data_IF_946547918016
#
_entry.id   IF_946547918016
#
_cell.length_a   1.000
_cell.length_b   1.000
_cell.length_c   1.000
_cell.angle_alpha   90.00
_cell.angle_beta   90.00
_cell.angle_gamma   90.00
#
_symmetry.space_group_name_H-M   'P 1'
#
loop_
_entity.id
_entity.type
_entity.pdbx_description
1 polymer ?
#
# COMPACT_ATOMS: atom_id res chain seq x y z
N UNK A 1 40.37 44.33 39.76
CA UNK A 1 40.37 44.81 38.34
C UNK A 1 39.98 43.35 37.40
N UNK A 2 39.03 43.29 36.76
CA UNK A 2 38.36 42.46 35.93
C UNK A 2 38.63 40.95 35.59
N UNK A 3 37.44 40.10 35.83
CA UNK A 3 36.20 39.63 34.45
C UNK A 3 37.32 38.37 34.21
N UNK A 4 36.75 37.20 33.70
CA UNK A 4 35.57 36.57 33.01
C UNK A 4 35.12 35.42 33.60
N UNK A 5 34.17 34.95 33.76
CA UNK A 5 33.32 33.62 33.55
C UNK A 5 32.73 33.82 32.22
N UNK A 6 33.81 32.93 31.50
CA UNK A 6 33.25 31.98 30.40
C UNK A 6 32.77 30.97 31.02
N UNK A 7 31.05 31.29 30.37
CA UNK A 7 29.73 30.11 30.36
C UNK A 7 29.84 29.78 29.16
N UNK A 8 30.54 28.39 28.92
CA UNK A 8 30.31 27.83 27.29
C UNK A 8 29.28 27.10 27.62
N UNK A 9 27.70 28.31 27.03
CA UNK A 9 26.59 27.38 26.49
C UNK A 9 26.84 26.40 25.09
N UNK A 10 26.94 25.28 25.22
CA UNK A 10 27.50 24.95 23.96
C UNK A 10 25.19 24.14 23.40
N UNK A 11 24.98 25.51 22.51
CA UNK A 11 23.76 24.90 21.70
C UNK A 11 23.53 24.19 21.02
N UNK A 12 23.07 23.54 21.65
CA UNK A 12 22.79 22.22 20.32
C UNK A 12 21.68 22.23 19.29
N UNK A 13 22.13 22.73 18.98
CA UNK A 13 21.12 23.04 16.97
C UNK A 13 21.27 21.77 16.78
N UNK A 14 19.47 21.17 16.79
CA UNK A 14 18.83 20.56 16.47
C UNK A 14 19.38 20.69 14.40
N UNK A 15 19.85 19.69 13.83
CA UNK A 15 19.56 19.61 12.69
C UNK A 15 18.24 19.28 12.23
N UNK A 16 17.34 19.79 11.78
CA UNK A 16 16.14 18.77 11.13
C UNK A 16 16.41 18.96 10.05
N UNK A 17 16.72 17.38 9.56
CA UNK A 17 17.05 16.99 8.25
C UNK A 17 15.16 17.30 7.38
N UNK A 18 14.80 18.14 6.42
CA UNK A 18 13.72 18.37 6.11
C UNK A 18 13.87 17.26 5.12
N UNK A 19 13.06 16.33 4.92
CA UNK A 19 13.60 15.48 3.90
C UNK A 19 12.63 15.58 2.57
N UNK A 20 13.39 16.47 1.91
CA UNK A 20 12.65 16.52 0.55
C UNK A 20 12.09 15.70 -0.08
N UNK A 21 10.40 15.72 -0.43
CA UNK A 21 9.52 14.69 -0.96
C UNK A 21 9.51 14.38 -1.99
N UNK A 22 10.12 13.03 -2.77
CA UNK A 22 10.51 12.63 -3.91
C UNK A 22 9.43 13.07 -4.68
N UNK A 23 9.67 13.12 -6.00
CA UNK A 23 8.27 13.19 -7.23
C UNK A 23 7.74 11.97 -7.02
N UNK A 24 7.96 10.57 -7.06
CA UNK A 24 7.82 9.26 -7.07
C UNK A 24 6.99 9.17 -5.44
N UNK A 25 5.82 8.87 -4.80
CA UNK A 25 5.83 8.42 -3.85
C UNK A 25 6.88 7.39 -3.58
N UNK A 26 6.97 7.37 -1.50
CA UNK A 26 7.66 6.20 -1.04
C UNK A 26 6.84 5.83 -0.17
N UNK A 27 7.36 4.59 0.06
CA UNK A 27 6.78 3.88 1.08
C UNK A 27 6.88 4.70 2.54
N UNK A 28 8.39 5.16 2.24
CA UNK A 28 8.57 5.98 3.92
C UNK A 28 8.17 7.31 4.73
N UNK A 29 7.32 7.77 3.29
CA UNK A 29 6.60 8.67 3.37
C UNK A 29 5.58 8.74 4.19
N UNK A 30 5.03 7.65 3.89
CA UNK A 30 3.72 7.30 4.31
C UNK A 30 3.48 5.89 5.67
N UNK A 31 3.87 6.22 6.57
CA UNK A 31 4.66 5.61 7.80
C UNK A 31 3.37 5.20 8.68
N UNK A 32 3.17 3.90 9.26
CA UNK A 32 2.12 3.85 10.26
C UNK A 32 2.53 3.82 11.35
N UNK A 33 2.04 4.06 12.44
CA UNK A 33 2.25 4.42 14.43
C UNK A 33 2.83 2.87 14.30
N UNK A 34 2.76 1.84 14.13
CA UNK A 34 2.96 0.13 14.76
C UNK A 34 2.28 -0.29 13.63
N UNK A 35 2.72 -1.89 13.61
CA UNK A 35 2.15 -2.69 12.51
C UNK A 35 1.74 -3.90 13.91
N UNK A 36 0.48 -4.24 13.78
CA UNK A 36 -0.63 -5.22 14.38
C UNK A 36 0.16 -6.70 14.93
N UNK A 37 0.42 -6.57 16.06
CA UNK A 37 0.72 -7.97 16.56
C UNK A 37 0.17 -8.79 17.48
N UNK A 38 -1.19 -7.57 17.63
CA UNK A 38 -2.36 -8.53 18.78
C UNK A 38 -2.60 -9.86 18.07
N UNK A 39 -4.02 -9.58 19.02
CA UNK A 39 -4.39 -11.51 18.77
C UNK A 39 -5.83 -11.34 17.39
N UNK A 40 -5.27 -12.10 16.58
CA UNK A 40 -6.38 -11.69 15.35
C UNK A 40 -7.78 -11.72 15.99
N UNK A 41 -8.60 -11.30 15.42
CA UNK A 41 -10.48 -11.29 15.07
C UNK A 41 -10.49 -12.54 14.20
N UNK A 42 -11.94 -13.10 14.53
CA UNK A 42 -12.54 -13.87 13.67
C UNK A 42 -13.10 -13.11 12.33
N UNK A 43 -12.88 -13.55 11.17
CA UNK A 43 -13.90 -13.15 10.44
C UNK A 43 -14.87 -12.45 10.57
N UNK A 44 -15.31 -11.13 9.81
CA UNK A 44 -16.80 -10.63 9.84
C UNK A 44 -17.20 -11.19 8.75
N UNK A 45 -18.15 -12.21 8.32
CA UNK A 45 -19.13 -12.89 7.93
C UNK A 45 -20.45 -12.49 7.79
N UNK A 46 -20.82 -11.39 8.20
CA UNK A 46 -21.67 -10.01 7.41
C UNK A 46 -22.03 -9.29 6.16
N UNK A 47 -20.71 -9.01 6.34
CA UNK A 47 -20.00 -8.68 5.06
C UNK A 47 -20.26 -9.91 3.74
N UNK A 48 -20.74 -9.99 3.12
CA UNK A 48 -21.51 -11.01 1.42
C UNK A 48 -19.79 -11.33 1.02
N UNK A 49 -18.80 -10.45 0.91
CA UNK A 49 -17.88 -10.88 0.02
C UNK A 49 -16.50 -11.82 0.84
N UNK A 50 -17.12 -11.21 2.37
CA UNK A 50 -16.35 -11.60 3.55
C UNK A 50 -16.83 -13.38 3.52
N UNK A 51 -18.16 -13.18 4.02
CA UNK A 51 -18.88 -14.75 3.45
C UNK A 51 -18.51 -15.61 2.08
N UNK A 52 -18.38 -14.57 0.93
CA UNK A 52 -18.24 -15.83 -0.21
C UNK A 52 -16.92 -16.20 -0.22
N UNK A 53 -15.95 -15.62 0.35
CA UNK A 53 -14.13 -16.15 0.28
C UNK A 53 -14.09 -16.33 1.63
N UNK A 54 -14.66 -16.71 2.81
CA UNK A 54 -14.62 -17.08 4.00
C UNK A 54 -12.85 -18.16 3.96
N UNK A 55 -12.89 -18.87 3.36
CA UNK A 55 -12.12 -19.83 3.41
C UNK A 55 -10.26 -19.15 3.14
N UNK A 56 -10.94 -18.06 1.85
CA UNK A 56 -9.24 -17.72 1.90
C UNK A 56 -9.02 -16.43 2.77
N UNK A 57 -9.85 -15.86 3.33
CA UNK A 57 -9.61 -15.13 4.30
C UNK A 57 -9.64 -14.82 5.58
N UNK A 58 -9.75 -16.40 6.00
CA UNK A 58 -9.46 -16.83 7.55
C UNK A 58 -8.08 -17.48 7.05
N UNK A 59 -8.01 -18.01 5.92
CA UNK A 59 -6.16 -18.04 5.64
C UNK A 59 -5.42 -16.62 6.07
N UNK A 60 -5.97 -15.76 4.89
CA UNK A 60 -5.17 -14.60 5.33
C UNK A 60 -5.11 -13.81 6.70
N UNK A 61 -6.60 -14.24 7.44
CA UNK A 61 -5.82 -13.74 8.73
C UNK A 61 -5.16 -14.11 9.73
N UNK A 62 -4.25 -15.75 9.21
CA UNK A 62 -3.42 -16.46 10.09
C UNK A 62 -1.87 -15.62 9.52
N UNK A 63 -1.84 -14.81 8.12
CA UNK A 63 -0.54 -14.11 7.88
C UNK A 63 -0.05 -12.87 8.78
N UNK A 64 0.85 -12.47 8.61
CA UNK A 64 1.32 -11.25 9.44
C UNK A 64 0.53 -10.17 8.50
N UNK A 65 -0.32 -8.85 8.77
CA UNK A 65 -0.21 -7.60 8.35
C UNK A 65 1.23 -7.39 7.31
N UNK A 66 0.74 -7.12 5.77
CA UNK A 66 1.59 -6.83 4.79
C UNK A 66 1.30 -5.59 4.41
N UNK A 67 -0.10 -4.65 4.87
CA UNK A 67 -0.15 -3.50 4.39
C UNK A 67 -0.70 -2.91 5.27
N UNK A 68 -0.54 -1.32 5.60
CA UNK A 68 -0.90 -0.52 6.53
C UNK A 68 -1.15 -0.60 8.14
N UNK A 69 -0.03 -1.33 8.54
CA UNK A 69 -0.05 -1.98 9.91
C UNK A 69 -0.79 -3.18 10.72
N UNK A 70 -1.94 -2.90 9.82
CA UNK A 70 -2.91 -4.41 10.38
C UNK A 70 -3.78 -4.75 9.46
N UNK A 71 -3.60 -4.45 8.01
CA UNK A 71 -4.24 -5.31 6.67
C UNK A 71 -3.31 -6.09 6.43
N UNK A 72 -4.18 -7.74 6.06
CA UNK A 72 -3.52 -8.37 5.15
C UNK A 72 -3.90 -8.72 3.70
N UNK A 73 -3.23 -8.31 2.23
CA UNK A 73 -3.42 -8.09 1.28
C UNK A 73 -3.73 -10.11 1.02
N UNK A 74 -4.86 -9.92 0.20
CA UNK A 74 -5.43 -11.82 -0.24
C UNK A 74 -6.20 -11.24 -1.77
N UNK A 75 -5.81 -12.36 -2.69
CA UNK A 75 -6.19 -12.31 -3.88
C UNK A 75 -6.58 -14.01 -4.32
N UNK A 76 -7.66 -13.36 -5.26
CA UNK A 76 -8.22 -14.70 -6.38
C UNK A 76 -8.82 -14.67 -7.49
N UNK A 77 -8.52 -14.77 -8.57
CA UNK A 77 -8.69 -15.00 -10.12
C UNK A 77 -10.55 -14.58 -9.93
N UNK A 78 -10.62 -13.89 -11.01
CA UNK A 78 -11.74 -13.31 -11.81
C UNK A 78 -12.48 -14.18 -12.95
N UNK A 79 -11.25 -15.10 -13.41
CA UNK A 79 -11.82 -15.95 -14.73
C UNK A 79 -10.89 -14.90 -15.68
N UNK A 80 -10.31 -15.80 -16.86
CA UNK A 80 -9.35 -15.18 -18.39
C UNK A 80 -8.41 -14.18 -17.61
N UNK A 81 -7.32 -14.78 -16.98
CA UNK A 81 -5.95 -14.41 -16.02
C UNK A 81 -6.38 -13.13 -15.27
N UNK A 82 -7.90 -12.66 -14.97
CA UNK A 82 -7.83 -11.62 -13.90
C UNK A 82 -7.56 -11.64 -12.85
N UNK A 83 -7.09 -11.03 -11.95
CA UNK A 83 -6.87 -10.98 -10.84
C UNK A 83 -7.81 -10.14 -9.60
N UNK A 84 -8.52 -10.63 -8.70
CA UNK A 84 -8.85 -9.45 -7.69
C UNK A 84 -8.73 -9.64 -6.32
N UNK A 85 -7.65 -8.54 -5.57
CA UNK A 85 -7.10 -7.91 -4.60
C UNK A 85 -8.49 -7.10 -3.60
N UNK A 86 -8.25 -7.97 -2.25
CA UNK A 86 -8.79 -7.86 -1.33
C UNK A 86 -8.00 -7.82 0.26
N UNK A 87 -8.43 -6.95 1.06
CA UNK A 87 -7.84 -6.49 2.17
C UNK A 87 -8.69 -6.60 3.55
N UNK A 88 -8.09 -7.96 4.43
CA UNK A 88 -8.38 -7.75 6.06
C UNK A 88 -7.81 -7.43 6.90
N UNK A 89 -8.41 -6.87 7.62
CA UNK A 89 -7.72 -6.27 8.82
C UNK A 89 -7.68 -7.21 9.62
N UNK A 90 -6.71 -7.55 10.45
CA UNK A 90 -6.17 -8.50 11.67
C UNK A 90 -6.77 -8.23 12.98
N UNK A 91 -6.79 -6.89 13.17
CA UNK A 91 -6.97 -6.11 14.64
C UNK A 91 -9.24 -6.83 14.39
N UNK A 92 -10.06 -6.30 13.48
CA UNK A 92 -11.00 -6.02 13.44
C UNK A 92 -12.01 -7.55 12.47
N UNK A 93 -10.98 -8.12 11.70
CA UNK A 93 -11.69 -9.03 10.74
C UNK A 93 -12.61 -8.57 9.72
N UNK A 94 -12.67 -7.31 9.70
CA UNK A 94 -13.64 -6.35 8.86
C UNK A 94 -12.63 -6.27 7.32
N UNK A 95 -13.29 -6.33 6.48
CA UNK A 95 -13.11 -6.05 5.04
C UNK A 95 -12.77 -4.47 4.68
N UNK A 96 -11.45 -4.18 3.87
CA UNK A 96 -11.65 -2.70 3.37
C UNK A 96 -12.74 -2.53 2.29
N UNK A 97 -13.72 -1.55 2.24
CA UNK A 97 -14.76 -1.71 1.34
C UNK A 97 -14.47 -1.21 0.25
N UNK A 98 -13.08 -1.00 -0.40
CA UNK A 98 -12.32 -1.12 -1.41
C UNK A 98 -11.60 -2.18 -1.88
N UNK A 99 -11.36 -2.77 -3.09
CA UNK A 99 -10.67 -3.65 -3.72
C UNK A 99 -9.74 -3.44 -4.95
N UNK A 100 -9.22 -4.29 -5.32
CA UNK A 100 -8.37 -3.56 -6.69
C UNK A 100 -8.51 -4.93 -7.74
N UNK A 101 -7.71 -4.88 -9.23
CA UNK A 101 -8.33 -6.15 -9.94
C UNK A 101 -9.69 -5.62 -10.60
N UNK A 102 -10.13 -7.13 -10.95
CA UNK A 102 -11.07 -7.35 -11.75
C UNK A 102 -10.98 -6.52 -13.15
N UNK A 103 -11.68 -6.34 -13.92
CA UNK A 103 -11.76 -6.12 -14.96
C UNK A 103 -11.42 -4.11 -15.69
N UNK A 104 -11.64 -3.62 -14.62
CA UNK A 104 -12.06 -1.87 -14.21
C UNK A 104 -10.77 -1.27 -13.20
N UNK A 105 -10.24 -2.26 -12.39
CA UNK A 105 -9.40 -1.51 -12.01
C UNK A 105 -7.54 -2.30 -11.80
N UNK A 106 -6.82 -1.45 -11.63
CA UNK A 106 -5.46 -2.02 -12.03
C UNK A 106 -4.90 -3.28 -10.70
N UNK A 107 -3.58 -3.94 -11.13
CA UNK A 107 -3.48 -5.25 -10.23
C UNK A 107 -2.64 -4.41 -9.02
N UNK A 108 -2.73 -4.73 -8.33
CA UNK A 108 -1.87 -4.33 -6.78
C UNK A 108 -0.40 -5.09 -6.96
N UNK A 109 0.46 -4.52 -6.96
CA UNK A 109 1.92 -4.91 -6.98
C UNK A 109 2.86 -4.80 -6.44
N UNK A 110 2.50 -3.57 -5.46
CA UNK A 110 3.59 -3.49 -4.00
C UNK A 110 2.61 -3.18 -2.49
N UNK A 111 2.79 -3.62 -1.79
CA UNK A 111 2.58 -3.23 -0.35
C UNK A 111 3.54 -3.22 0.95
N UNK A 112 3.72 -2.73 1.84
CA UNK A 112 4.58 -2.99 3.08
C UNK A 112 3.52 -2.97 4.11
N UNK A 113 4.17 -3.85 5.37
CA UNK A 113 3.51 -3.86 6.81
C UNK A 113 2.99 -2.56 7.53
N UNK A 114 4.69 -1.24 7.34
CA UNK A 114 4.96 -0.25 7.91
C UNK A 114 4.22 0.61 7.04
N UNK A 115 4.19 0.59 5.88
CA UNK A 115 3.36 1.88 5.47
C UNK A 115 1.82 1.75 4.33
N UNK A 116 0.75 3.16 5.02
CA UNK A 116 -0.22 3.25 4.02
C UNK A 116 -0.02 3.57 2.49
N UNK A 117 0.97 3.34 1.93
CA UNK A 117 1.34 3.24 0.67
C UNK A 117 0.62 1.64 -0.01
N UNK A 118 0.24 2.49 -1.21
CA UNK A 118 -0.30 1.31 -2.17
C UNK A 118 0.09 1.21 -3.77
N UNK A 119 0.77 0.64 -4.58
CA UNK A 119 1.37 0.39 -5.46
C UNK A 119 0.20 -0.32 -6.91
N UNK A 120 -0.02 0.01 -7.55
CA UNK A 120 -0.96 -0.76 -7.94
C UNK A 120 0.04 -0.21 -9.91
N UNK A 121 -0.16 -1.63 -10.90
CA UNK A 121 0.43 -1.37 -12.39
C UNK A 121 -1.26 -2.04 -13.44
N UNK A 122 -1.23 -1.03 -14.42
CA UNK A 122 -2.36 -2.05 -15.63
C UNK A 122 -1.48 -1.62 -16.94
N UNK A 123 -1.48 -2.78 -17.54
CA UNK A 123 -0.98 -2.89 -18.75
C UNK A 123 -1.69 -2.42 -19.69
N UNK A 124 -1.12 -1.81 -20.92
CA UNK A 124 -2.53 -0.97 -22.09
C UNK A 124 -1.60 -1.50 -23.08
N UNK A 125 -2.68 -2.73 -23.78
CA UNK A 125 -2.05 -3.32 -25.23
C UNK A 125 -2.08 -2.27 -26.63
N UNK A 126 -1.42 -2.52 -27.30
CA UNK A 126 -2.13 -2.23 -28.80
C UNK A 126 -2.76 -3.55 -29.14
N UNK A 127 -3.76 -3.05 -30.79
CA UNK A 127 -4.81 -4.33 -31.77
C UNK A 127 -3.97 -4.89 -31.50
N UNK A 128 -2.43 -5.44 -31.59
CA UNK A 128 -1.63 -7.26 -31.81
C UNK A 128 -1.97 -7.62 -30.67
N UNK A 129 -2.13 -7.30 -28.90
CA UNK A 129 -1.55 -7.94 -27.65
C UNK A 129 -0.77 -7.32 -27.39
N UNK A 130 0.17 -6.40 -27.94
CA UNK A 130 1.59 -6.64 -27.26
C UNK A 130 1.19 -4.99 -26.10
N UNK A 131 1.87 -5.20 -25.19
CA UNK A 131 2.03 -4.25 -24.22
C UNK A 131 2.74 -2.28 -24.75
N UNK A 132 2.40 -1.58 -24.91
CA UNK A 132 2.68 -0.53 -25.72
C UNK A 132 2.87 0.26 -24.25
N UNK A 133 1.87 0.13 -23.41
CA UNK A 133 2.23 1.52 -21.89
C UNK A 133 1.89 0.80 -20.74
N UNK A 134 2.83 1.34 -19.72
CA UNK A 134 2.19 0.46 -18.72
C UNK A 134 1.87 1.88 -17.58
N UNK A 135 0.91 1.78 -17.02
CA UNK A 135 0.29 2.80 -15.82
C UNK A 135 0.69 2.33 -14.48
N UNK A 136 1.79 3.12 -13.79
CA UNK A 136 1.55 2.36 -12.21
C UNK A 136 0.96 3.82 -11.59
N UNK A 137 0.06 3.43 -10.30
CA UNK A 137 -0.52 4.19 -9.67
C UNK A 137 -0.34 3.54 -7.85
N UNK A 138 -0.28 5.32 -7.50
CA UNK A 138 0.08 5.08 -5.94
C UNK A 138 -0.85 5.72 -5.77
N UNK A 139 -1.32 4.89 -4.49
CA UNK A 139 -2.28 4.96 -3.24
C UNK A 139 -2.38 5.29 -1.96
N UNK A 140 -2.49 6.11 -1.21
CA UNK A 140 -2.67 6.22 0.32
C UNK A 140 -3.91 5.81 1.13
N UNK A 141 -3.83 5.02 1.31
CA UNK A 141 -4.76 4.41 2.47
C UNK A 141 -4.97 5.03 3.80
N UNK A 142 -6.53 6.26 3.80
CA UNK A 142 -6.57 7.20 4.43
C UNK A 142 -8.05 6.80 5.04
N UNK A 143 -8.12 6.65 6.55
CA UNK A 143 -9.96 6.26 7.45
C UNK A 143 -9.98 4.74 6.91
N UNK A 144 -10.14 4.59 5.82
CA UNK A 144 -10.93 3.59 5.25
C UNK A 144 -10.48 3.50 3.46
N UNK A 145 -10.31 4.45 3.02
CA UNK A 145 -10.28 4.50 1.87
C UNK A 145 -9.27 4.86 0.89
N UNK A 146 -8.97 4.38 0.13
CA UNK A 146 -7.59 4.74 -1.08
C UNK A 146 -7.71 6.01 -1.50
N UNK A 147 -6.97 6.78 -1.57
CA UNK A 147 -6.68 8.38 -2.41
C UNK A 147 -5.67 7.78 -3.31
N UNK A 148 -5.66 8.14 -4.20
CA UNK A 148 -4.79 8.39 -5.65
C UNK A 148 -3.96 9.44 -5.39
N UNK A 149 -2.68 9.04 -5.32
CA UNK A 149 -1.64 10.41 -5.08
C UNK A 149 -0.82 10.56 -6.62
N UNK A 150 -0.85 9.70 -7.21
CA UNK A 150 0.25 9.81 -8.58
C UNK A 150 -0.07 8.66 -9.07
N UNK A 151 -0.22 9.32 -10.89
CA UNK A 151 0.04 8.18 -11.59
C UNK A 151 1.33 8.76 -12.46
N UNK A 152 1.71 7.33 -13.10
CA UNK A 152 3.18 7.12 -14.04
C UNK A 152 2.84 6.79 -14.92
N UNK A 153 2.68 6.90 -16.23
CA UNK A 153 2.74 6.13 -17.35
C UNK A 153 3.81 6.16 -17.67
N UNK A 154 4.48 5.20 -18.79
CA UNK A 154 5.38 4.58 -19.36
C UNK A 154 4.88 3.88 -20.63
N UNK A 155 5.72 4.46 -21.59
CA UNK A 155 5.83 3.52 -22.65
C UNK A 155 6.66 2.60 -22.89
N UNK A 156 6.11 1.43 -23.13
CA UNK A 156 7.20 0.32 -23.08
C UNK A 156 7.89 0.29 -24.59
N UNK A 157 9.41 0.46 -24.35
CA UNK A 157 10.29 0.76 -25.56
C UNK A 157 10.18 -0.43 -27.03
N UNK A 158 9.43 -0.41 -27.86
CA UNK A 158 8.83 -1.73 -29.03
C UNK A 158 10.71 -1.83 -29.46
N UNK A 159 12.07 -1.80 -28.84
CA UNK A 159 13.21 -2.10 -29.03
C UNK A 159 14.04 -3.44 -28.18
N UNK A 160 13.32 -4.97 -28.32
CA UNK A 160 13.57 -5.80 -28.29
C UNK A 160 12.85 -7.06 -28.97
N UNK A 161 12.87 -7.03 -30.37
CA UNK A 161 13.25 -8.04 -30.74
C UNK A 161 13.43 -7.61 -33.01
#
# INVERSE_FOLDING_TARGET
>A
MNKYLISLFFALTTISIAHAKSAVPQFRDYPVKSVYTGKTAKLDISDPSANMFRTRLRAALKEKPDFAGEYVKTMWGCGASCRMYSFVNKRTGKLLADGFGGETRPDVVETRANSRLLVTKDQHMDQNYEVEQVTTRFYVLEKNGFKLLKTIVEPVSKNQK
#
